data_IF_182933184416
#
_entry.id   IF_182933184416
#
_cell.length_a   1.000
_cell.length_b   1.000
_cell.length_c   1.000
_cell.angle_alpha   90.00
_cell.angle_beta   90.00
_cell.angle_gamma   90.00
#
_symmetry.space_group_name_H-M   'P 1'
#
loop_
_entity.id
_entity.type
_entity.pdbx_description
1 polymer ?
#
# COMPACT_ATOMS: atom_id res chain seq x y z
N UNK A 1 9.97 -22.05 33.14
CA UNK A 1 8.96 -20.58 32.82
C UNK A 1 7.72 -20.36 33.41
N UNK A 2 7.58 -19.44 34.25
CA UNK A 2 6.45 -19.29 34.99
C UNK A 2 4.76 -19.86 33.83
N UNK A 3 4.12 -20.66 34.46
CA UNK A 3 3.10 -21.03 33.91
C UNK A 3 2.06 -19.31 33.54
N UNK A 4 1.99 -18.18 34.89
CA UNK A 4 1.48 -16.98 34.90
C UNK A 4 2.07 -16.10 33.67
N UNK A 5 3.05 -16.29 34.09
CA UNK A 5 3.93 -15.74 32.46
C UNK A 5 3.59 -15.37 31.40
N UNK A 6 3.51 -16.75 30.96
CA UNK A 6 2.81 -17.17 29.36
C UNK A 6 1.54 -17.16 29.17
N UNK A 7 0.90 -16.64 30.81
CA UNK A 7 -0.62 -16.85 30.35
C UNK A 7 -1.08 -15.30 29.90
N UNK A 8 -0.43 -14.51 30.50
CA UNK A 8 -0.15 -13.07 30.92
C UNK A 8 0.35 -12.61 29.34
N UNK A 9 1.27 -12.85 29.01
CA UNK A 9 1.77 -12.26 27.81
C UNK A 9 0.78 -12.88 26.46
N UNK A 10 0.60 -13.99 26.39
CA UNK A 10 -0.73 -14.56 25.43
C UNK A 10 -1.77 -13.59 25.76
N UNK A 11 -2.35 -13.05 26.81
CA UNK A 11 -4.02 -12.17 27.10
C UNK A 11 -3.65 -10.87 26.46
N UNK A 12 -2.32 -10.12 26.91
CA UNK A 12 -1.66 -8.98 26.66
C UNK A 12 -1.66 -8.96 24.94
N UNK A 13 -1.29 -9.88 24.23
CA UNK A 13 -0.95 -9.98 23.00
C UNK A 13 -2.24 -9.97 22.63
N UNK A 14 -3.18 -10.53 22.68
CA UNK A 14 -4.48 -11.00 22.14
C UNK A 14 -5.66 -9.94 22.40
N UNK A 15 -5.06 -9.11 23.46
CA UNK A 15 -5.93 -7.74 23.72
C UNK A 15 -5.45 -6.70 22.78
N UNK A 16 -3.88 -6.58 22.47
CA UNK A 16 -3.62 -5.46 21.64
C UNK A 16 -4.01 -5.51 20.22
N UNK A 17 -4.14 -7.11 19.88
CA UNK A 17 -4.54 -7.36 18.57
C UNK A 17 -5.99 -7.20 18.20
N UNK A 18 -6.84 -7.27 19.41
CA UNK A 18 -8.15 -6.91 19.39
C UNK A 18 -8.58 -5.34 19.63
N UNK A 19 -7.79 -4.65 19.98
CA UNK A 19 -7.95 -3.31 19.85
C UNK A 19 -7.37 -2.73 18.70
N UNK A 20 -6.47 -3.02 18.28
CA UNK A 20 -6.16 -2.80 16.86
C UNK A 20 -6.85 -2.96 15.90
N UNK A 21 -7.53 -4.14 15.80
CA UNK A 21 -8.48 -4.65 14.72
C UNK A 21 -9.75 -3.85 14.78
N UNK A 22 -10.05 -3.76 15.82
CA UNK A 22 -11.41 -2.47 16.47
C UNK A 22 -10.90 -1.13 15.68
N UNK A 23 -9.87 -0.44 15.99
CA UNK A 23 -9.49 1.12 15.83
C UNK A 23 -9.68 0.66 13.72
N UNK A 24 -9.19 -0.57 13.44
CA UNK A 24 -8.89 -0.27 12.08
C UNK A 24 -10.06 -0.73 11.34
N UNK A 25 -10.95 -1.49 11.84
CA UNK A 25 -12.45 -1.98 10.92
C UNK A 25 -13.78 -1.73 11.97
N UNK A 26 -14.10 -1.10 12.65
CA UNK A 26 -15.05 -0.72 13.55
C UNK A 26 -14.70 0.60 13.53
N UNK A 27 -13.88 1.32 14.42
CA UNK A 27 -14.04 2.58 14.78
C UNK A 27 -13.99 3.70 13.27
N UNK A 28 -14.72 4.72 13.47
CA UNK A 28 -14.89 5.67 12.50
C UNK A 28 -15.48 4.96 10.81
N UNK A 29 -16.86 4.10 11.39
CA UNK A 29 -17.39 3.14 10.42
C UNK A 29 -16.70 2.53 9.91
N UNK A 30 -14.84 2.04 10.69
CA UNK A 30 -14.16 1.12 9.29
C UNK A 30 -13.43 2.40 8.26
N UNK A 31 -13.24 3.45 8.46
CA UNK A 31 -12.80 4.63 7.84
C UNK A 31 -11.50 4.26 7.13
N UNK A 32 -10.44 3.05 7.95
CA UNK A 32 -9.60 3.07 7.22
C UNK A 32 -9.45 1.40 6.47
N UNK A 33 -10.21 0.33 6.80
CA UNK A 33 -10.57 -0.73 6.06
C UNK A 33 -11.48 -0.57 4.72
N UNK A 34 -12.54 0.69 5.06
CA UNK A 34 -13.08 1.05 3.40
C UNK A 34 -12.01 2.23 2.19
N UNK A 35 -11.50 2.66 3.40
CA UNK A 35 -10.38 3.60 2.42
C UNK A 35 -8.95 2.98 1.96
N UNK A 36 -8.53 1.48 2.28
CA UNK A 36 -7.37 0.85 2.03
C UNK A 36 -7.59 0.53 0.62
N UNK A 37 -6.14 0.77 0.33
CA UNK A 37 -5.93 0.40 -1.53
C UNK A 37 -6.37 -1.03 -1.66
N UNK A 38 -6.22 -2.17 -0.82
CA UNK A 38 -6.34 -3.21 -0.63
C UNK A 38 -7.58 -3.54 -1.05
N UNK A 39 -8.83 -2.84 -0.45
CA UNK A 39 -10.28 -3.12 -0.20
C UNK A 39 -10.59 -2.54 -1.79
N UNK A 40 -10.16 -1.60 -2.21
CA UNK A 40 -10.93 -0.73 -3.15
C UNK A 40 -10.56 -1.92 -4.65
N UNK A 41 -9.41 -2.37 -4.49
CA UNK A 41 -8.57 -3.46 -5.72
C UNK A 41 -9.73 -4.41 -5.58
N UNK A 42 -9.44 -5.55 -4.16
CA UNK A 42 -10.90 -6.28 -4.16
C UNK A 42 -12.36 -5.67 -4.83
N UNK A 43 -12.79 -4.82 -3.96
CA UNK A 43 -14.24 -4.63 -4.29
C UNK A 43 -14.30 -3.97 -6.12
N UNK A 44 -13.55 -3.81 -6.27
CA UNK A 44 -13.40 -3.62 -8.07
C UNK A 44 -13.31 -4.96 -8.84
N UNK A 45 -12.28 -5.86 -8.41
CA UNK A 45 -11.97 -6.78 -8.81
C UNK A 45 -13.09 -8.16 -8.72
N UNK A 46 -13.96 -8.14 -7.84
CA UNK A 46 -15.41 -8.48 -7.32
C UNK A 46 -16.65 -7.92 -8.09
N UNK A 47 -16.40 -6.33 -8.51
CA UNK A 47 -17.37 -5.90 -9.14
C UNK A 47 -17.32 -6.51 -11.03
N UNK A 48 -15.97 -6.25 -11.12
CA UNK A 48 -15.92 -7.07 -12.32
C UNK A 48 -16.47 -8.49 -12.78
N UNK A 49 -16.21 -9.51 -11.82
CA UNK A 49 -16.55 -10.82 -12.04
C UNK A 49 -18.02 -10.85 -11.73
N UNK A 50 -18.40 -9.96 -10.73
CA UNK A 50 -19.91 -10.17 -10.80
C UNK A 50 -20.67 -9.01 -11.68
N UNK A 51 -20.24 -8.95 -13.24
CA UNK A 51 -20.60 -7.66 -14.03
C UNK A 51 -21.44 -6.62 -13.57
N UNK A 52 -21.08 -6.01 -12.12
CA UNK A 52 -21.29 -4.72 -11.46
C UNK A 52 -20.85 -3.74 -12.23
N UNK A 53 -19.64 -4.01 -13.00
CA UNK A 53 -18.34 -2.55 -13.08
C UNK A 53 -18.01 -3.40 -14.48
N UNK A 54 -17.78 -2.37 -15.14
CA UNK A 54 -17.39 -2.50 -16.68
C UNK A 54 -15.52 -2.50 -16.43
N UNK A 55 -14.94 -2.89 -17.22
CA UNK A 55 -13.53 -2.57 -17.50
C UNK A 55 -13.38 -1.44 -18.79
N UNK A 56 -13.37 -0.35 -17.69
CA UNK A 56 -12.92 0.80 -18.27
C UNK A 56 -12.12 0.20 -19.87
N UNK A 57 -11.91 0.06 -20.56
CA UNK A 57 -10.94 0.29 -21.66
C UNK A 57 -10.51 1.88 -21.41
N UNK A 58 -9.05 1.81 -20.83
CA UNK A 58 -8.12 3.08 -21.02
C UNK A 58 -7.46 3.00 -22.97
N UNK A 59 -7.95 4.47 -23.03
CA UNK A 59 -7.53 5.36 -24.55
C UNK A 59 -7.51 3.45 -25.85
N UNK A 60 -8.18 3.56 -26.85
CA UNK A 60 -8.00 2.57 -27.89
C UNK A 60 -5.96 2.79 -28.63
N UNK A 61 -5.62 1.54 -28.50
CA UNK A 61 -4.27 1.68 -28.61
C UNK A 61 -3.39 2.33 -29.58
N UNK A 62 -3.22 3.74 -29.38
CA UNK A 62 -3.36 4.41 -30.25
C UNK A 62 -1.77 3.96 -31.10
N UNK A 63 -2.22 3.69 -32.43
CA UNK A 63 -1.19 3.46 -33.46
C UNK A 63 -0.32 4.39 -33.78
N UNK A 64 -0.42 5.51 -32.82
CA UNK A 64 0.64 6.49 -33.47
C UNK A 64 2.17 5.87 -33.09
N UNK A 65 3.14 6.03 -33.61
CA UNK A 65 4.27 5.71 -33.28
C UNK A 65 4.92 7.00 -31.98
N UNK A 66 4.87 6.36 -31.51
CA UNK A 66 5.62 7.09 -30.21
C UNK A 66 7.17 7.01 -30.06
N UNK A 67 7.80 8.00 -30.10
CA UNK A 67 9.60 7.97 -30.27
C UNK A 67 9.35 7.89 -29.05
N UNK A 68 9.90 6.73 -28.44
CA UNK A 68 10.31 5.92 -27.27
C UNK A 68 12.09 6.51 -27.09
N UNK A 69 12.05 7.33 -26.27
CA UNK A 69 13.57 7.88 -26.06
C UNK A 69 13.84 6.78 -24.99
N UNK A 70 14.67 5.48 -25.66
CA UNK A 70 15.09 4.58 -24.67
C UNK A 70 16.28 4.80 -23.63
N UNK A 71 16.50 5.38 -22.88
CA UNK A 71 18.24 5.83 -22.33
C UNK A 71 18.61 4.20 -22.04
N UNK A 72 19.94 4.16 -21.98
CA UNK A 72 20.48 3.23 -21.36
C UNK A 72 20.28 2.97 -20.19
N UNK A 73 20.34 1.74 -19.91
CA UNK A 73 19.92 0.85 -18.61
C UNK A 73 20.40 1.43 -17.59
N UNK A 74 22.42 1.44 -17.84
CA UNK A 74 22.93 2.39 -17.09
C UNK A 74 22.76 3.42 -16.21
N UNK A 75 22.16 4.80 -17.55
CA UNK A 75 21.55 5.90 -17.30
C UNK A 75 20.30 5.65 -16.43
N UNK A 76 19.67 5.05 -16.61
CA UNK A 76 18.09 5.35 -15.47
C UNK A 76 18.74 4.35 -14.51
N UNK A 77 18.94 3.38 -14.17
CA UNK A 77 19.96 2.90 -12.92
C UNK A 77 20.17 4.25 -12.16
N UNK A 78 21.40 5.35 -12.75
CA UNK A 78 22.03 6.54 -12.25
C UNK A 78 20.61 7.37 -11.69
N UNK A 79 19.47 7.58 -12.60
CA UNK A 79 18.65 8.61 -12.15
C UNK A 79 17.71 7.81 -10.77
N UNK A 80 17.36 6.68 -10.61
CA UNK A 80 16.58 6.02 -9.88
C UNK A 80 17.52 5.90 -8.47
N UNK A 81 19.21 5.56 -8.42
CA UNK A 81 19.68 5.84 -7.62
C UNK A 81 19.70 6.97 -7.04
N UNK A 82 19.98 8.08 -7.99
CA UNK A 82 20.17 9.70 -7.09
C UNK A 82 18.77 10.10 -6.41
N UNK A 83 17.62 9.53 -7.42
CA UNK A 83 16.44 9.87 -6.90
C UNK A 83 16.48 9.25 -4.92
N UNK A 84 16.84 8.23 -5.02
CA UNK A 84 16.37 7.28 -3.69
C UNK A 84 17.32 8.02 -2.72
N UNK A 85 18.81 8.22 -3.01
CA UNK A 85 19.43 9.03 -2.20
C UNK A 85 18.83 10.66 -1.85
N UNK A 86 18.69 11.30 -2.71
CA UNK A 86 17.67 12.27 -2.72
C UNK A 86 16.63 12.17 -1.47
N UNK A 87 15.91 11.40 -1.91
CA UNK A 87 14.43 11.04 -1.03
C UNK A 87 14.79 10.73 0.45
N UNK A 88 15.83 9.76 0.37
CA UNK A 88 16.45 9.51 1.90
C UNK A 88 17.09 10.25 3.07
N UNK A 89 18.30 11.34 1.88
CA UNK A 89 18.74 12.40 2.79
C UNK A 89 17.72 13.10 3.42
N UNK A 90 16.07 13.81 2.17
CA UNK A 90 15.69 14.46 2.93
C UNK A 90 14.70 14.18 3.69
N UNK A 91 13.96 13.03 3.66
CA UNK A 91 13.73 12.33 5.00
C UNK A 91 14.34 12.39 6.40
N UNK A 92 16.10 11.81 6.72
CA UNK A 92 16.64 12.16 7.81
C UNK A 92 16.99 13.43 7.67
N UNK A 93 16.77 14.74 7.29
CA UNK A 93 16.83 15.82 7.33
C UNK A 93 15.26 16.30 8.18
N UNK A 94 14.13 16.04 7.82
CA UNK A 94 13.49 15.66 7.97
C UNK A 94 12.63 15.80 9.60
N UNK A 95 13.58 15.06 10.08
CA UNK A 95 13.54 14.42 11.55
C UNK A 95 14.47 15.76 12.27
N UNK A 96 15.24 16.19 11.86
CA UNK A 96 15.57 17.47 12.40
C UNK A 96 14.97 19.22 12.47
N UNK A 97 13.73 18.95 11.86
CA UNK A 97 12.62 20.10 12.33
C UNK A 97 11.67 19.48 12.95
#
# INVERSE_FOLDING_TARGET
MSKILKLSSITLLSSTLAVSYYYYAIDRDGYHYNNSIWKRISDRTRGIIDRKQDIVATDPFTTKPRDILRRPMVETMKDLWNEQIRSSVSWIYSLGK
#
